data_IF_075551179316
#
_entry.id   IF_075551179316
#
_cell.length_a   1.000
_cell.length_b   1.000
_cell.length_c   1.000
_cell.angle_alpha   90.00
_cell.angle_beta   90.00
_cell.angle_gamma   90.00
#
_symmetry.space_group_name_H-M   'P 1'
#
loop_
_entity.id
_entity.type
_entity.pdbx_description
1 polymer ?
#
# COMPACT_ATOMS: atom_id res chain seq x y z
N UNK A 1 4.42 -6.01 26.83
CA UNK A 1 3.86 -7.73 26.57
C UNK A 1 4.67 -8.71 27.45
N UNK A 2 4.62 -9.65 27.34
CA UNK A 2 4.87 -10.63 28.46
C UNK A 2 4.77 -11.96 27.89
N UNK A 3 6.26 -13.10 27.42
CA UNK A 3 6.40 -14.09 26.57
C UNK A 3 6.00 -15.15 27.50
N UNK A 4 5.12 -16.09 27.33
CA UNK A 4 4.79 -17.44 27.99
C UNK A 4 4.75 -18.54 26.95
N UNK A 5 5.93 -19.16 27.27
CA UNK A 5 6.11 -20.53 26.18
C UNK A 5 6.30 -20.13 24.85
N UNK A 6 5.33 -20.69 24.26
CA UNK A 6 5.12 -19.86 22.60
C UNK A 6 4.16 -19.14 22.59
N UNK A 7 3.56 -18.33 23.10
CA UNK A 7 2.49 -16.93 22.89
C UNK A 7 3.21 -15.73 23.44
N UNK A 8 2.79 -14.69 22.87
CA UNK A 8 2.57 -13.00 23.89
C UNK A 8 1.80 -12.69 24.19
N UNK A 9 1.77 -12.42 25.52
CA UNK A 9 0.18 -11.62 25.70
C UNK A 9 0.65 -10.24 26.21
N UNK A 10 -0.37 -9.74 26.60
CA UNK A 10 -0.48 -8.24 26.87
C UNK A 10 0.60 -7.10 26.30
N UNK A 11 0.32 -7.81 25.16
CA UNK A 11 0.96 -6.44 23.67
C UNK A 11 -0.28 -5.38 23.72
N UNK A 12 0.72 -4.32 23.37
CA UNK A 12 -0.06 -2.69 23.18
C UNK A 12 0.09 -2.24 21.87
N UNK A 13 -0.60 -2.29 20.93
CA UNK A 13 -0.93 -2.08 19.55
C UNK A 13 -1.38 -0.40 19.92
N UNK A 14 -0.54 0.73 19.30
CA UNK A 14 -1.10 1.84 18.65
C UNK A 14 -1.65 2.07 17.22
N UNK A 15 -3.01 2.23 17.17
CA UNK A 15 -3.81 2.14 15.57
C UNK A 15 -3.82 3.41 15.57
N UNK A 16 -2.51 4.20 14.72
CA UNK A 16 -2.89 5.79 13.85
C UNK A 16 -3.93 5.51 12.57
N UNK A 17 -5.39 6.51 13.09
CA UNK A 17 -6.42 5.96 11.58
C UNK A 17 -7.25 5.01 12.42
N UNK A 18 -7.36 4.55 13.64
CA UNK A 18 -7.82 3.73 14.31
C UNK A 18 -9.55 4.01 13.97
N UNK A 19 -10.29 5.00 13.29
CA UNK A 19 -11.46 5.27 12.98
C UNK A 19 -11.85 4.68 11.66
N UNK A 20 -10.58 4.04 10.98
CA UNK A 20 -10.80 3.29 9.77
C UNK A 20 -12.00 2.31 9.14
N UNK A 21 -12.66 2.35 8.46
CA UNK A 21 -13.96 2.06 7.98
C UNK A 21 -13.95 0.67 7.06
N UNK A 22 -12.55 -0.19 7.59
CA UNK A 22 -12.22 -1.48 6.26
C UNK A 22 -10.86 -1.75 6.94
N UNK A 23 -9.21 -1.10 6.86
CA UNK A 23 -8.91 -1.50 7.24
C UNK A 23 -8.72 -1.60 8.95
N UNK A 24 -8.84 -1.27 9.67
CA UNK A 24 -9.21 -1.46 11.07
C UNK A 24 -10.43 -2.45 10.99
N UNK A 25 -11.13 -3.23 10.60
CA UNK A 25 -11.75 -3.97 10.51
C UNK A 25 -10.70 -5.46 10.25
N UNK A 26 -10.27 -5.04 9.18
CA UNK A 26 -9.25 -6.12 8.27
C UNK A 26 -8.48 -6.60 9.89
N UNK A 27 -7.51 -5.93 10.42
CA UNK A 27 -6.62 -6.14 11.36
C UNK A 27 -7.39 -6.53 12.40
N UNK A 28 -8.55 -6.32 13.09
CA UNK A 28 -9.41 -6.97 14.17
C UNK A 28 -9.84 -7.91 13.70
N UNK A 29 -10.13 -8.64 12.30
CA UNK A 29 -10.39 -9.69 12.15
C UNK A 29 -9.16 -10.55 11.89
N UNK A 30 -8.05 -10.19 11.47
CA UNK A 30 -6.65 -11.13 11.36
C UNK A 30 -6.01 -11.61 13.15
N UNK A 31 -6.29 -10.63 13.89
CA UNK A 31 -5.66 -10.33 15.17
C UNK A 31 -6.54 -11.30 16.03
N UNK A 32 -7.85 -11.67 15.65
CA UNK A 32 -8.83 -13.05 16.47
C UNK A 32 -8.52 -14.23 15.74
N UNK A 33 -7.88 -14.44 14.71
CA UNK A 33 -7.51 -16.01 14.16
C UNK A 33 -6.44 -16.07 14.63
N UNK A 34 -5.23 -15.14 15.60
CA UNK A 34 -4.18 -15.43 15.88
C UNK A 34 -4.20 -16.02 17.57
N UNK A 35 -3.49 -17.55 17.64
CA UNK A 35 -3.55 -17.87 18.91
C UNK A 35 -2.83 -17.87 19.31
N UNK A 36 -1.71 -17.05 19.17
CA UNK A 36 -0.35 -17.33 19.66
C UNK A 36 0.13 -15.51 20.40
N UNK A 37 -0.72 -14.62 20.31
CA UNK A 37 -0.72 -13.37 20.33
C UNK A 37 -2.12 -12.54 21.01
N UNK A 38 -1.56 -11.85 21.82
CA UNK A 38 -3.20 -11.36 23.09
C UNK A 38 -2.72 -10.11 23.42
N UNK A 39 -3.80 -8.94 23.40
CA UNK A 39 -2.97 -7.76 24.53
C UNK A 39 -4.28 -6.63 24.20
N UNK A 40 -3.95 -5.38 23.88
CA UNK A 40 -4.58 -4.08 23.46
C UNK A 40 -4.26 -3.79 22.05
N UNK A 41 -5.26 -2.71 21.63
CA UNK A 41 -5.23 -1.97 20.45
C UNK A 41 -5.71 -0.71 21.16
N UNK A 42 -5.00 0.23 21.30
CA UNK A 42 -5.45 1.64 21.14
C UNK A 42 -5.89 2.32 20.01
N UNK A 43 -6.34 3.00 20.08
CA UNK A 43 -7.29 3.38 18.60
C UNK A 43 -7.24 4.80 18.57
N UNK A 44 -5.85 5.41 17.77
CA UNK A 44 -6.15 7.10 17.68
C UNK A 44 -6.54 7.31 16.40
N UNK A 45 -7.87 7.96 16.23
CA UNK A 45 -8.12 8.96 14.85
C UNK A 45 -8.45 10.89 15.18
N UNK A 46 -8.21 11.20 14.18
CA UNK A 46 -8.57 12.79 14.61
C UNK A 46 -10.06 12.96 14.78
N UNK A 47 -10.57 12.03 13.66
CA UNK A 47 -12.50 11.69 14.30
C UNK A 47 -12.63 10.69 15.25
N UNK A 48 -12.35 11.16 16.80
CA UNK A 48 -12.54 10.34 17.76
C UNK A 48 -13.65 9.77 17.88
N UNK A 49 -14.67 9.97 17.40
CA UNK A 49 -15.85 9.58 17.39
C UNK A 49 -16.21 7.97 16.46
N UNK A 50 -15.02 7.77 15.12
CA UNK A 50 -14.89 6.85 14.65
C UNK A 50 -14.08 6.08 15.39
N UNK A 51 -13.24 6.32 16.12
CA UNK A 51 -12.38 5.46 16.95
C UNK A 51 -12.77 4.61 17.94
N UNK A 52 -14.23 5.39 18.60
CA UNK A 52 -15.35 5.13 19.24
C UNK A 52 -16.32 3.85 19.06
N UNK A 53 -16.42 4.27 17.67
CA UNK A 53 -17.38 3.51 16.75
C UNK A 53 -16.94 1.89 16.78
N UNK A 54 -15.26 1.70 16.06
CA UNK A 54 -14.54 0.65 16.29
C UNK A 54 -13.79 -0.16 17.74
N UNK A 55 -14.27 1.04 18.43
CA UNK A 55 -13.82 0.19 19.78
C UNK A 55 -15.03 -0.77 20.12
N UNK A 56 -16.38 -0.20 20.02
CA UNK A 56 -17.53 -1.34 20.19
C UNK A 56 -17.19 -2.27 18.91
N UNK A 57 -16.92 -2.38 17.74
CA UNK A 57 -17.12 -3.20 16.94
C UNK A 57 -15.87 -4.08 17.13
N UNK A 58 -14.65 -3.46 17.47
CA UNK A 58 -13.45 -4.46 17.47
C UNK A 58 -13.55 -5.53 18.76
N UNK A 59 -14.29 -5.43 20.00
CA UNK A 59 -14.52 -5.77 21.06
C UNK A 59 -15.48 -6.50 21.19
N UNK A 60 -16.64 -6.82 20.15
CA UNK A 60 -17.41 -7.72 19.68
C UNK A 60 -16.43 -9.23 19.03
N UNK A 61 -15.24 -8.77 18.70
CA UNK A 61 -14.73 -10.18 18.02
C UNK A 61 -14.89 -11.07 18.85
N UNK A 62 -14.21 -10.66 20.16
CA UNK A 62 -13.90 -11.80 21.42
C UNK A 62 -15.23 -12.49 21.47
N UNK A 63 -16.50 -12.24 21.27
CA UNK A 63 -17.25 -13.15 21.26
C UNK A 63 -17.57 -14.52 20.30
N UNK A 64 -17.13 -13.92 19.68
CA UNK A 64 -17.17 -15.10 18.30
C UNK A 64 -16.76 -16.72 18.05
N UNK A 65 -17.61 -17.41 17.90
CA UNK A 65 -17.02 -18.90 18.04
C UNK A 65 -15.63 -18.84 17.37
N UNK A 66 -15.13 -18.25 16.04
CA UNK A 66 -13.90 -18.47 15.42
C UNK A 66 -13.07 -17.60 16.04
N UNK A 67 -12.80 -17.01 17.18
CA UNK A 67 -12.00 -15.85 17.64
C UNK A 67 -11.22 -17.24 18.93
N UNK A 68 -9.59 -17.09 18.15
CA UNK A 68 -8.97 -17.87 19.12
C UNK A 68 -7.81 -16.91 20.22
N UNK A 69 -7.82 -15.47 20.15
CA UNK A 69 -7.02 -14.60 20.61
C UNK A 69 -7.79 -13.78 21.63
N UNK A 70 -8.33 -12.97 22.58
CA UNK A 70 -8.49 -11.83 23.23
C UNK A 70 -7.66 -10.68 23.35
N UNK A 71 -8.27 -9.58 22.36
CA UNK A 71 -8.26 -8.00 22.36
C UNK A 71 -8.68 -7.43 22.76
N UNK A 72 -8.54 -6.35 23.78
CA UNK A 72 -9.29 -5.14 24.19
C UNK A 72 -9.06 -4.11 23.27
N UNK A 73 -10.58 -3.61 22.19
CA UNK A 73 -10.41 -1.84 21.67
C UNK A 73 -10.35 -1.11 22.83
N UNK A 74 -9.73 0.14 22.42
CA UNK A 74 -9.97 1.41 23.36
C UNK A 74 -10.02 2.15 22.29
N UNK A 75 -11.02 3.43 22.00
CA UNK A 75 -10.40 5.13 21.88
C UNK A 75 -9.96 5.60 22.37
N UNK A 76 -8.46 6.02 21.96
CA UNK A 76 -7.59 7.12 23.11
C UNK A 76 -8.13 8.77 22.35
N UNK A 77 -8.08 9.58 23.17
CA UNK A 77 -7.68 11.14 22.48
C UNK A 77 -6.49 11.42 22.18
N UNK A 78 -5.81 11.02 22.50
CA UNK A 78 -4.68 11.89 22.30
C UNK A 78 -3.58 10.96 21.23
N UNK A 79 -2.66 11.38 20.38
CA UNK A 79 -1.18 10.49 19.91
C UNK A 79 -0.77 10.05 20.62
N UNK A 80 -0.13 10.57 21.81
CA UNK A 80 0.57 10.43 23.01
C UNK A 80 0.13 9.02 23.56
N UNK A 81 -1.17 9.16 24.02
CA UNK A 81 -1.74 7.53 24.51
C UNK A 81 -2.07 6.42 23.92
N UNK A 82 -2.16 6.91 22.71
CA UNK A 82 -1.64 5.70 21.83
C UNK A 82 -0.50 4.88 21.55
N UNK A 83 1.06 5.80 22.03
CA UNK A 83 1.82 5.50 21.20
C UNK A 83 2.38 5.09 22.89
N UNK A 84 2.35 5.43 23.95
CA UNK A 84 3.06 5.38 25.20
C UNK A 84 3.29 4.03 25.36
N UNK A 85 3.99 3.42 25.33
CA UNK A 85 4.26 2.34 25.92
C UNK A 85 4.06 1.02 24.53
N UNK A 86 3.36 1.18 23.51
CA UNK A 86 3.27 0.67 22.48
C UNK A 86 4.33 -0.18 22.14
N UNK A 87 4.15 -1.69 21.62
CA UNK A 87 5.45 -2.69 21.08
C UNK A 87 5.03 -2.22 19.48
N UNK A 88 3.81 -2.27 19.16
CA UNK A 88 3.73 -2.32 17.45
C UNK A 88 2.49 -0.69 17.19
N UNK A 89 3.08 0.22 16.35
CA UNK A 89 2.30 0.75 15.79
C UNK A 89 1.74 0.54 14.22
N UNK A 90 0.83 0.67 13.81
CA UNK A 90 -0.04 0.64 12.74
C UNK A 90 -0.59 1.80 12.22
N UNK A 91 -0.15 2.55 11.29
CA UNK A 91 -0.50 3.79 10.73
C UNK A 91 -1.49 3.41 9.18
N UNK A 92 -2.66 3.91 9.39
CA UNK A 92 -3.78 3.66 7.64
C UNK A 92 -4.23 4.57 8.10
N UNK A 93 -4.00 5.91 7.45
CA UNK A 93 -4.64 7.12 7.69
C UNK A 93 -4.75 7.31 5.74
N UNK A 94 -6.30 8.38 5.88
CA UNK A 94 -6.42 9.01 4.07
C UNK A 94 -5.86 10.29 4.53
N UNK A 95 -4.58 10.68 3.92
CA UNK A 95 -4.43 11.89 3.45
C UNK A 95 -5.33 13.58 3.00
N UNK A 96 -5.75 13.77 3.70
CA UNK A 96 -6.70 14.93 3.12
C UNK A 96 -8.33 13.84 3.21
N UNK A 97 -8.99 14.44 2.47
CA UNK A 97 -10.56 13.91 2.12
C UNK A 97 -10.91 13.43 0.73
N UNK A 98 -11.98 12.59 0.67
CA UNK A 98 -12.15 12.22 -1.25
C UNK A 98 -12.30 13.55 -1.68
N UNK A 99 -12.68 14.94 -1.02
CA UNK A 99 -12.61 15.72 -1.66
C UNK A 99 -11.09 16.26 -2.74
N UNK A 100 -9.96 16.01 -1.80
CA UNK A 100 -8.86 16.61 -2.16
C UNK A 100 -8.27 15.44 -3.19
N UNK A 101 -8.65 14.04 -2.77
CA UNK A 101 -9.15 13.06 -3.63
C UNK A 101 -9.63 13.08 -5.07
N UNK A 102 -10.44 14.34 -5.08
CA UNK A 102 -11.31 13.73 -6.30
C UNK A 102 -10.28 14.79 -7.15
N UNK A 103 -9.69 16.13 -6.64
CA UNK A 103 -8.81 17.06 -7.38
C UNK A 103 -7.63 16.06 -7.85
N UNK A 104 -7.01 15.51 -6.90
CA UNK A 104 -6.03 14.51 -6.95
C UNK A 104 -6.23 13.97 -8.89
N UNK A 105 -7.16 13.21 -8.52
CA UNK A 105 -7.64 12.77 -10.30
C UNK A 105 -8.31 12.83 -11.06
N UNK A 106 -8.83 13.89 -10.95
CA UNK A 106 -10.04 14.34 -11.55
C UNK A 106 -9.50 15.91 -12.22
N UNK A 107 -8.73 16.78 -11.64
CA UNK A 107 -7.86 17.96 -11.85
C UNK A 107 -7.68 17.56 -13.24
N UNK A 108 -6.51 16.59 -13.28
CA UNK A 108 -5.76 16.51 -14.84
C UNK A 108 -6.58 16.07 -16.05
N UNK A 109 -7.78 15.29 -15.84
CA UNK A 109 -8.48 15.03 -16.95
C UNK A 109 -8.56 16.25 -18.05
N UNK A 110 -9.06 17.13 -17.49
CA UNK A 110 -9.02 18.10 -18.44
C UNK A 110 -8.02 19.10 -19.23
N UNK A 111 -7.20 18.37 -19.01
CA UNK A 111 -5.82 17.91 -19.60
C UNK A 111 -5.20 16.81 -20.35
N UNK A 112 -6.32 16.04 -20.74
CA UNK A 112 -6.51 14.37 -21.10
C UNK A 112 -5.36 13.43 -20.38
N UNK A 113 -5.20 13.89 -18.91
CA UNK A 113 -4.31 12.96 -17.98
C UNK A 113 -5.07 12.39 -17.12
N UNK A 114 -5.41 10.97 -17.19
CA UNK A 114 -6.29 9.91 -16.82
C UNK A 114 -5.65 8.96 -15.43
N UNK A 115 -6.00 9.14 -14.51
CA UNK A 115 -5.28 8.14 -12.90
C UNK A 115 -6.13 7.22 -12.79
N UNK A 116 -5.61 6.06 -12.79
CA UNK A 116 -7.35 4.74 -12.46
C UNK A 116 -7.08 4.82 -10.98
N UNK A 117 -5.74 5.27 -10.18
CA UNK A 117 -5.68 5.49 -8.98
C UNK A 117 -5.43 6.87 -8.29
N UNK A 118 -4.09 7.29 -8.93
CA UNK A 118 -3.75 8.91 -8.41
C UNK A 118 -2.96 8.77 -6.65
N UNK A 119 -2.69 7.86 -6.37
CA UNK A 119 -2.69 8.05 -5.25
C UNK A 119 -0.83 7.99 -4.82
N UNK A 120 -0.10 7.82 -5.54
CA UNK A 120 1.71 7.25 -5.66
C UNK A 120 2.21 7.72 -6.60
N UNK A 121 2.20 7.98 -8.02
CA UNK A 121 3.14 8.78 -9.07
C UNK A 121 1.71 9.55 -9.94
N UNK A 122 2.22 10.57 -10.78
CA UNK A 122 1.42 11.30 -11.43
C UNK A 122 1.19 12.74 -10.99
N UNK A 123 0.15 13.61 -11.64
CA UNK A 123 0.03 14.70 -10.61
C UNK A 123 -0.43 14.70 -9.67
N UNK A 124 -1.42 13.54 -9.14
CA UNK A 124 -2.20 13.46 -7.93
C UNK A 124 -0.73 12.84 -7.17
N UNK A 125 -0.20 11.53 -7.44
CA UNK A 125 0.86 11.17 -6.56
C UNK A 125 1.70 12.38 -6.22
N UNK A 126 1.91 13.67 -6.68
CA UNK A 126 2.96 14.18 -6.71
C UNK A 126 2.10 15.29 -5.40
N UNK A 127 1.18 15.52 -5.50
CA UNK A 127 0.25 16.88 -5.17
C UNK A 127 -0.27 16.20 -3.67
N UNK A 128 -0.49 14.70 -3.38
CA UNK A 128 -1.02 13.85 -2.39
C UNK A 128 0.17 13.94 -1.09
N UNK A 129 1.55 13.70 -2.14
CA UNK A 129 2.65 13.41 -1.09
C UNK A 129 2.64 15.21 -0.04
N UNK A 130 2.82 16.22 -0.54
CA UNK A 130 3.30 17.52 -0.18
C UNK A 130 2.32 17.38 1.13
N UNK A 131 0.98 16.95 1.26
CA UNK A 131 0.03 17.07 2.16
C UNK A 131 0.15 15.79 3.35
N UNK A 132 0.91 14.84 2.62
CA UNK A 132 1.00 12.99 3.11
C UNK A 132 2.16 13.84 4.30
N UNK A 133 3.06 13.65 3.49
CA UNK A 133 4.80 14.46 4.37
C UNK A 133 4.67 15.16 5.51
N UNK A 134 4.08 15.97 5.81
CA UNK A 134 3.93 16.76 7.05
C UNK A 134 3.54 15.84 7.87
N UNK A 135 2.24 15.31 7.75
CA UNK A 135 1.57 14.49 8.79
C UNK A 135 2.10 13.09 8.81
N UNK A 136 2.98 12.52 8.41
CA UNK A 136 4.24 11.25 8.75
C UNK A 136 5.16 11.91 9.46
N UNK A 137 5.41 13.32 9.25
CA UNK A 137 6.49 13.98 10.43
C UNK A 137 6.29 13.90 11.27
N UNK A 138 4.99 14.36 11.48
CA UNK A 138 4.49 14.79 12.72
C UNK A 138 4.11 13.35 13.73
N UNK A 139 3.25 12.39 13.29
CA UNK A 139 3.31 10.98 13.20
C UNK A 139 4.64 10.40 13.71
N UNK A 140 5.55 10.30 13.12
CA UNK A 140 7.29 10.10 13.03
C UNK A 140 7.81 10.66 14.61
N UNK A 141 7.81 12.09 15.04
CA UNK A 141 8.28 12.68 15.98
C UNK A 141 7.62 12.20 17.31
N UNK A 142 6.17 11.73 17.05
CA UNK A 142 5.52 11.33 18.30
C UNK A 142 5.83 10.07 18.47
N UNK A 143 5.93 9.21 17.51
CA UNK A 143 6.95 7.69 17.81
C UNK A 143 8.25 7.99 18.61
N UNK A 144 8.76 9.04 17.94
CA UNK A 144 10.27 9.14 18.60
C UNK A 144 9.96 9.47 20.30
N UNK A 145 9.23 10.17 19.91
CA UNK A 145 8.73 10.24 21.48
C UNK A 145 8.27 9.63 22.48
N UNK A 146 7.11 8.89 22.25
CA UNK A 146 5.97 7.97 22.92
C UNK A 146 6.69 6.69 23.20
N UNK A 147 7.05 6.64 21.70
CA UNK A 147 7.21 4.92 21.59
C UNK A 147 9.15 4.21 20.78
N UNK A 148 9.92 5.12 20.93
CA UNK A 148 11.19 4.92 20.26
C UNK A 148 11.58 3.65 19.73
N UNK A 149 11.06 2.48 20.53
CA UNK A 149 11.34 0.94 20.27
C UNK A 149 10.77 0.37 19.19
N UNK A 150 9.14 1.08 18.71
CA UNK A 150 8.01 0.05 18.63
C UNK A 150 7.91 -0.25 17.21
N UNK A 151 7.62 -1.29 16.73
CA UNK A 151 7.63 -1.40 15.16
C UNK A 151 6.71 -0.87 14.69
N UNK A 152 7.22 -0.11 13.86
CA UNK A 152 5.77 0.07 13.22
C UNK A 152 5.69 -0.20 11.31
N UNK A 153 4.31 -0.18 11.46
CA UNK A 153 3.75 -1.08 10.21
C UNK A 153 2.81 -0.19 9.32
N UNK A 154 3.40 0.62 7.62
CA UNK A 154 2.36 1.44 7.75
C UNK A 154 1.58 0.65 6.10
N UNK A 155 0.79 1.70 6.38
CA UNK A 155 -0.43 0.98 4.95
C UNK A 155 -0.78 2.14 4.21
N UNK A 156 -0.70 3.17 4.79
CA UNK A 156 -0.50 4.36 4.26
C UNK A 156 -0.04 4.74 2.65
N UNK A 157 -0.56 5.29 1.64
CA UNK A 157 -0.52 5.40 0.33
C UNK A 157 0.01 7.37 0.27
N UNK A 158 0.82 7.94 -0.70
CA UNK A 158 2.17 6.94 -1.70
C UNK A 158 2.97 6.50 -0.05
N UNK A 159 2.95 5.16 -0.11
CA UNK A 159 4.23 4.06 0.24
C UNK A 159 5.38 4.74 0.93
N UNK A 160 6.21 4.99 -0.53
CA UNK A 160 7.61 5.45 0.06
C UNK A 160 7.72 6.53 0.50
N UNK A 161 6.74 7.84 -0.18
CA UNK A 161 6.60 8.73 0.72
C UNK A 161 6.43 8.93 2.60
N UNK A 162 5.36 8.03 2.76
CA UNK A 162 5.24 7.50 4.12
C UNK A 162 6.36 7.43 4.81
N UNK A 163 6.99 6.01 4.61
CA UNK A 163 8.12 5.43 5.30
C UNK A 163 9.65 6.43 4.82
N UNK A 164 9.44 7.59 4.04
CA UNK A 164 10.60 7.98 3.72
C UNK A 164 10.53 9.11 5.10
N UNK A 165 9.37 9.82 4.88
CA UNK A 165 8.84 11.08 5.99
C UNK A 165 9.61 10.64 7.42
N UNK A 166 8.90 9.17 7.68
CA UNK A 166 9.06 8.39 8.92
C UNK A 166 10.89 8.49 9.39
N UNK A 167 11.74 7.96 8.67
CA UNK A 167 12.72 7.95 8.59
C UNK A 167 13.54 9.45 8.76
N UNK A 168 13.04 10.22 7.81
CA UNK A 168 13.91 11.58 7.65
C UNK A 168 13.58 12.43 8.96
N UNK A 169 12.74 12.33 10.03
CA UNK A 169 12.63 12.45 11.52
C UNK A 169 13.07 11.55 12.39
N UNK A 170 12.61 10.39 12.23
CA UNK A 170 13.98 9.30 13.29
C UNK A 170 14.56 8.63 12.47
N UNK A 171 15.96 8.85 12.38
CA UNK A 171 16.46 7.64 11.72
C UNK A 171 16.58 6.64 11.97
N UNK A 172 16.15 6.36 13.41
CA UNK A 172 16.82 5.00 14.15
C UNK A 172 15.37 4.14 13.79
N UNK A 173 13.96 4.73 13.62
CA UNK A 173 12.51 4.14 13.57
C UNK A 173 12.86 2.61 13.19
N UNK A 174 12.28 1.77 13.61
CA UNK A 174 12.03 0.45 13.36
C UNK A 174 11.00 0.59 12.40
N UNK A 175 10.76 1.03 11.32
CA UNK A 175 9.64 1.41 10.44
C UNK A 175 9.56 0.78 8.86
N UNK A 176 8.71 0.14 8.39
CA UNK A 176 8.23 -0.72 7.28
C UNK A 176 6.78 -0.08 6.37
N UNK A 177 6.99 -0.59 5.32
CA UNK A 177 5.58 -0.28 4.46
C UNK A 177 5.09 -1.55 4.38
N UNK A 178 3.60 -2.13 4.12
CA UNK A 178 3.25 -3.09 3.60
C UNK A 178 2.39 -2.88 2.14
N UNK A 179 2.15 -3.63 1.34
CA UNK A 179 1.57 -3.68 0.40
C UNK A 179 1.36 -4.76 -0.49
N UNK A 180 -0.12 -5.02 -1.07
CA UNK A 180 -0.29 -6.62 -1.46
C UNK A 180 -0.35 -6.71 -2.15
N UNK A 181 -0.11 -5.78 -3.20
CA UNK A 181 0.42 -5.87 -4.53
C UNK A 181 0.78 -6.48 -5.64
N UNK A 182 2.15 -7.04 -5.30
CA UNK A 182 2.88 -8.36 -5.35
C UNK A 182 2.09 -9.71 -4.70
N UNK A 183 1.12 -9.81 -4.21
CA UNK A 183 0.56 -10.91 -3.86
C UNK A 183 -0.44 -11.17 -5.04
N UNK A 184 -1.33 -10.32 -5.28
CA UNK A 184 -1.87 -10.35 -6.46
C UNK A 184 -1.42 -11.02 -7.81
N UNK A 185 0.16 -10.52 -8.01
CA UNK A 185 0.51 -11.10 -9.06
C UNK A 185 1.41 -12.46 -8.95
N UNK A 186 1.45 -12.88 -7.49
CA UNK A 186 1.77 -14.30 -7.18
C UNK A 186 0.40 -15.27 -7.07
N UNK A 187 -0.73 -14.83 -6.86
CA UNK A 187 -1.97 -14.97 -7.16
C UNK A 187 -2.39 -15.52 -8.95
N UNK A 188 -1.78 -14.53 -9.39
CA UNK A 188 -1.60 -14.63 -11.00
C UNK A 188 -0.94 -15.68 -11.53
N UNK A 189 0.40 -16.05 -11.26
CA UNK A 189 1.59 -16.76 -11.03
C UNK A 189 1.04 -18.67 -11.43
N UNK A 190 0.28 -18.57 -9.85
CA UNK A 190 -0.32 -19.49 -9.19
C UNK A 190 -1.19 -20.53 -10.44
N UNK A 191 -2.11 -19.26 -10.36
CA UNK A 191 -3.37 -19.27 -11.78
C UNK A 191 -2.47 -20.27 -13.37
N UNK A 192 -1.64 -19.57 -13.61
CA UNK A 192 -0.88 -19.93 -14.88
C UNK A 192 -0.16 -21.25 -14.34
N UNK A 193 0.28 -21.77 -13.07
CA UNK A 193 0.43 -23.02 -12.68
C UNK A 193 -0.51 -24.37 -12.91
N UNK A 194 -1.70 -23.87 -12.46
CA UNK A 194 -2.84 -24.36 -12.52
C UNK A 194 -3.41 -24.77 -14.10
N UNK A 195 -3.38 -24.04 -14.89
CA UNK A 195 -3.53 -23.53 -16.12
C UNK A 195 -3.06 -24.40 -17.08
N UNK A 196 -1.58 -23.86 -17.00
CA UNK A 196 -0.41 -25.08 -17.86
C UNK A 196 0.11 -26.52 -17.16
N UNK A 197 -0.04 -26.89 -16.38
CA UNK A 197 0.62 -28.15 -15.16
C UNK A 197 -0.52 -28.99 -14.87
N UNK A 198 -1.87 -28.12 -14.90
CA UNK A 198 -2.85 -28.95 -13.67
C UNK A 198 -3.06 -28.92 -12.23
N UNK A 199 -2.02 -28.24 -11.67
CA UNK A 199 -1.29 -28.23 -10.59
C UNK A 199 -2.05 -26.99 -9.84
N UNK A 200 -3.12 -27.11 -8.59
CA UNK A 200 -3.78 -26.75 -8.21
C UNK A 200 -2.92 -25.51 -7.04
N UNK A 201 -2.84 -24.52 -6.81
CA UNK A 201 -2.21 -23.90 -5.62
C UNK A 201 -2.94 -23.50 -4.32
N UNK A 202 -3.07 -23.94 -2.91
CA UNK A 202 -3.98 -23.30 -2.72
C UNK A 202 -3.83 -22.17 -1.78
N UNK A 203 -2.21 -21.37 -1.76
CA UNK A 203 -1.94 -20.61 -1.49
C UNK A 203 -0.37 -20.15 -2.29
N UNK A 204 -1.09 -18.94 -2.57
CA UNK A 204 0.00 -18.14 -3.64
C UNK A 204 1.15 -17.86 -3.02
N UNK A 205 1.74 -18.34 -1.62
CA UNK A 205 2.97 -18.16 -1.18
C UNK A 205 3.99 -19.49 -1.72
N UNK A 206 3.06 -20.24 -1.97
CA UNK A 206 4.03 -21.28 -2.26
C UNK A 206 5.09 -21.31 -3.74
N UNK A 207 4.28 -19.91 -5.07
CA UNK A 207 5.29 -19.39 -5.57
C UNK A 207 6.29 -18.69 -5.01
N UNK A 208 7.44 -18.83 -4.83
CA UNK A 208 8.55 -17.79 -4.51
C UNK A 208 9.00 -16.88 -5.45
N UNK A 209 8.94 -16.07 -4.79
CA UNK A 209 9.38 -14.87 -6.10
C UNK A 209 10.55 -14.22 -6.04
N UNK A 210 11.50 -13.58 -6.65
CA UNK A 210 12.70 -12.44 -6.14
C UNK A 210 12.01 -10.87 -6.64
N UNK A 211 11.50 -10.40 -5.76
CA UNK A 211 10.79 -8.78 -6.26
C UNK A 211 11.92 -7.51 -5.91
N UNK A 212 12.19 -6.70 -7.20
CA UNK A 212 13.01 -5.63 -6.74
C UNK A 212 11.97 -4.60 -7.72
N UNK A 213 12.28 -3.50 -7.35
CA UNK A 213 11.80 -1.91 -7.56
C UNK A 213 11.14 -1.14 -6.72
N UNK A 214 10.29 -0.07 -7.07
CA UNK A 214 9.79 0.53 -5.71
C UNK A 214 7.92 0.52 -5.39
N UNK A 215 7.51 1.04 -4.77
CA UNK A 215 6.31 0.65 -4.68
C UNK A 215 5.10 0.35 -5.30
N UNK A 216 4.17 -0.61 -5.52
CA UNK A 216 3.41 -0.14 -6.88
C UNK A 216 4.03 -0.49 -8.25
N UNK A 217 5.55 -0.67 -8.33
CA UNK A 217 6.23 -0.66 -9.66
C UNK A 217 7.37 -1.76 -9.04
N UNK A 218 7.33 -2.40 -8.85
CA UNK A 218 8.04 -3.66 -8.60
C UNK A 218 8.09 -4.54 -9.57
N UNK A 219 9.14 -5.85 -9.70
CA UNK A 219 9.27 -6.43 -10.70
C UNK A 219 9.95 -7.45 -10.52
N UNK A 220 9.44 -8.83 -11.10
CA UNK A 220 9.67 -10.15 -10.59
C UNK A 220 10.45 -10.46 -11.19
N UNK A 221 11.95 -10.86 -10.69
CA UNK A 221 13.01 -10.97 -11.82
C UNK A 221 13.46 -12.98 -11.76
N UNK A 222 12.87 -13.48 -10.73
CA UNK A 222 12.94 -15.25 -10.30
C UNK A 222 11.79 -15.43 -9.82
N UNK A 223 10.50 -16.66 -10.48
CA UNK A 223 9.63 -17.24 -9.74
C UNK A 223 9.57 -18.69 -10.22
N UNK A 224 9.74 -19.70 -8.91
CA UNK A 224 9.57 -20.92 -8.67
C UNK A 224 8.42 -20.97 -7.62
N UNK A 225 8.08 -22.44 -8.35
CA UNK A 225 7.40 -23.29 -7.30
C UNK A 225 8.07 -24.72 -7.26
N UNK A 226 8.36 -24.93 -5.97
CA UNK A 226 9.17 -26.13 -5.11
C UNK A 226 11.02 -26.05 -6.68
N UNK A 227 11.00 -26.74 -7.58
CA UNK A 227 12.02 -26.72 -8.45
C UNK A 227 11.94 -25.90 -9.79
N UNK A 228 10.38 -25.92 -9.97
CA UNK A 228 10.24 -25.75 -11.52
C UNK A 228 10.15 -24.16 -11.60
N UNK A 229 10.64 -23.64 -12.42
CA UNK A 229 10.99 -22.22 -13.50
C UNK A 229 9.72 -22.11 -13.70
N UNK A 230 9.07 -20.99 -12.85
CA UNK A 230 7.63 -20.46 -13.55
C UNK A 230 7.91 -19.18 -14.87
N UNK A 231 8.91 -19.08 -15.63
CA UNK A 231 9.26 -17.92 -16.35
C UNK A 231 8.30 -18.72 -17.52
N UNK A 232 8.90 -20.04 -17.76
CA UNK A 232 8.16 -20.70 -18.96
C UNK A 232 7.00 -20.97 -19.00
N UNK A 233 6.05 -21.25 -18.06
CA UNK A 233 5.18 -21.22 -17.74
C UNK A 233 4.28 -19.87 -18.00
N UNK A 234 4.80 -19.38 -17.07
CA UNK A 234 4.11 -17.69 -17.12
C UNK A 234 3.80 -17.38 -18.99
N UNK A 235 4.82 -17.02 -19.00
CA UNK A 235 5.13 -16.88 -20.89
C UNK A 235 4.02 -17.84 -21.56
N UNK A 236 3.85 -18.89 -21.24
CA UNK A 236 2.73 -19.92 -22.17
C UNK A 236 1.49 -19.44 -22.04
N UNK A 237 0.95 -18.96 -20.80
CA UNK A 237 -0.30 -18.48 -20.07
C UNK A 237 -0.49 -16.80 -20.34
N UNK A 238 0.45 -16.23 -20.43
CA UNK A 238 0.94 -14.67 -21.14
C UNK A 238 0.71 -15.06 -22.54
N UNK A 239 1.15 -15.55 -23.74
CA UNK A 239 0.51 -16.01 -24.81
C UNK A 239 -0.70 -16.18 -25.58
N UNK A 240 -1.24 -17.00 -24.14
CA UNK A 240 -2.55 -17.69 -24.42
C UNK A 240 -3.80 -16.81 -24.22
N UNK A 241 -3.62 -16.07 -23.32
CA UNK A 241 -4.73 -14.74 -22.60
C UNK A 241 -4.37 -13.13 -23.23
N UNK A 242 -3.04 -13.40 -23.77
CA UNK A 242 -2.98 -11.90 -24.44
C UNK A 242 -3.90 -10.92 -24.86
N UNK A 243 -5.01 -11.38 -25.58
CA UNK A 243 -6.05 -10.49 -26.46
C UNK A 243 -6.83 -10.29 -25.40
N UNK A 244 -7.18 -11.81 -24.34
CA UNK A 244 -8.74 -11.77 -23.92
C UNK A 244 -8.34 -11.43 -22.41
N UNK A 245 -7.19 -11.11 -22.07
CA UNK A 245 -6.89 -10.96 -19.99
C UNK A 245 -7.61 -12.27 -19.34
N UNK A 246 -7.29 -11.98 -18.27
CA UNK A 246 -7.47 -12.81 -17.07
C UNK A 246 -8.40 -12.34 -16.23
N UNK A 247 -9.89 -12.32 -15.64
CA UNK A 247 -10.41 -11.99 -15.17
C UNK A 247 -10.59 -12.48 -13.42
N UNK A 248 -10.64 -12.02 -12.16
CA UNK A 248 -10.59 -13.22 -10.96
C UNK A 248 -12.40 -13.69 -11.70
N UNK A 249 -12.33 -14.85 -10.92
CA UNK A 249 -13.49 -15.19 -11.32
C UNK A 249 -14.95 -14.95 -10.11
N UNK A 250 -13.62 -14.15 -9.02
CA UNK A 250 -14.85 -13.54 -7.71
C UNK A 250 -15.68 -12.31 -8.13
N UNK A 251 -17.20 -12.68 -8.25
CA UNK A 251 -18.02 -11.68 -8.25
C UNK A 251 -17.90 -11.07 -6.98
N UNK A 252 -17.48 -10.38 -6.92
CA UNK A 252 -17.06 -9.51 -5.72
C UNK A 252 -17.28 -8.19 -6.42
N UNK A 253 -18.30 -7.53 -5.77
CA UNK A 253 -19.01 -6.17 -6.18
C UNK A 253 -18.16 -5.15 -6.44
N UNK A 254 -17.07 -4.73 -5.95
CA UNK A 254 -16.04 -4.18 -6.96
C UNK A 254 -15.24 -4.78 -7.75
N UNK A 255 -15.83 -5.89 -8.61
CA UNK A 255 -15.21 -5.70 -9.90
C UNK A 255 -15.12 -5.14 -11.13
N UNK A 256 -16.72 -4.42 -11.04
CA UNK A 256 -16.76 -3.57 -12.03
C UNK A 256 -15.95 -2.58 -12.35
N UNK A 257 -15.45 -1.86 -11.21
CA UNK A 257 -15.15 -0.62 -10.28
C UNK A 257 -13.10 -0.50 -10.24
N UNK A 258 -12.64 -1.96 -9.75
CA UNK A 258 -11.67 -2.04 -9.60
C UNK A 258 -11.69 -3.31 -10.79
N UNK A 259 -11.62 -3.02 -11.84
CA UNK A 259 -11.33 -4.26 -13.36
C UNK A 259 -9.88 -4.42 -13.22
N UNK A 260 -9.53 -5.42 -13.85
CA UNK A 260 -8.51 -5.69 -13.58
C UNK A 260 -7.87 -6.82 -14.37
N UNK A 261 -7.69 -7.20 -15.91
CA UNK A 261 -7.63 -7.84 -16.66
C UNK A 261 -6.72 -8.49 -16.97
N UNK A 262 -5.22 -8.16 -16.49
CA UNK A 262 -3.93 -8.40 -16.10
C UNK A 262 -3.43 -7.88 -17.55
N UNK A 263 -3.55 -7.51 -18.83
CA UNK A 263 -3.79 -7.29 -20.46
C UNK A 263 -2.51 -6.44 -20.01
N UNK A 264 -2.16 -4.95 -19.61
CA UNK A 264 -0.94 -4.04 -19.31
C UNK A 264 -0.20 -5.13 -18.53
N UNK A 265 0.06 -5.99 -17.08
CA UNK A 265 0.88 -6.84 -16.76
C UNK A 265 1.91 -7.92 -18.37
N UNK A 266 0.74 -8.29 -19.03
CA UNK A 266 1.18 -9.33 -20.16
C UNK A 266 2.24 -8.46 -20.76
N UNK A 267 1.23 -7.36 -21.36
CA UNK A 267 2.22 -6.61 -22.32
C UNK A 267 3.54 -6.05 -21.87
N UNK A 268 3.48 -5.40 -20.21
CA UNK A 268 4.79 -5.30 -20.25
C UNK A 268 5.66 -6.50 -19.85
N UNK A 269 5.26 -7.47 -19.63
CA UNK A 269 6.03 -9.18 -20.10
C UNK A 269 6.60 -9.31 -21.40
N UNK A 270 5.64 -9.00 -21.91
CA UNK A 270 6.36 -9.42 -23.52
C UNK A 270 7.68 -8.27 -24.05
N UNK A 271 7.29 -7.55 -23.62
CA UNK A 271 8.09 -6.38 -23.90
C UNK A 271 9.17 -6.20 -23.41
N UNK A 272 9.65 -6.49 -21.97
CA UNK A 272 10.57 -6.67 -21.06
C UNK A 272 11.22 -8.06 -20.60
N UNK A 273 10.44 -9.04 -20.58
CA UNK A 273 10.78 -10.27 -20.67
C UNK A 273 11.19 -10.73 -18.66
N UNK A 274 10.54 -9.71 -17.74
CA UNK A 274 10.42 -9.83 -16.59
C UNK A 274 8.64 -9.15 -16.22
N UNK A 275 8.15 -10.06 -14.81
CA UNK A 275 7.31 -9.65 -14.54
C UNK A 275 7.02 -8.61 -13.99
N UNK A 276 6.63 -7.53 -14.17
CA UNK A 276 5.22 -6.27 -13.50
C UNK A 276 4.37 -6.57 -11.91
N UNK A 277 4.93 -6.33 -11.36
CA UNK A 277 4.37 -7.18 -9.82
C UNK A 277 3.45 -6.33 -8.91
N UNK A 278 2.27 -5.45 -9.90
CA UNK A 278 1.54 -4.86 -9.92
C UNK A 278 0.28 -4.72 -10.27
N UNK A 279 -1.51 -4.37 -10.26
CA UNK A 279 -2.30 -4.87 -10.93
C UNK A 279 -2.26 -3.61 -11.82
N UNK A 280 -2.74 -3.99 -13.03
CA UNK A 280 -2.82 -2.90 -14.07
C UNK A 280 -3.17 -1.32 -14.22
N UNK A 281 -3.93 -1.29 -13.04
CA UNK A 281 -5.08 0.01 -12.75
C UNK A 281 -3.35 0.92 -12.05
N UNK A 282 -2.72 0.38 -11.39
CA UNK A 282 -1.04 1.08 -10.97
C UNK A 282 0.00 1.29 -11.75
N UNK A 283 0.47 -0.20 -12.44
CA UNK A 283 1.23 -0.07 -13.96
C UNK A 283 1.01 0.91 -14.82
N UNK A 284 0.03 1.09 -15.08
CA UNK A 284 -0.56 2.33 -16.10
C UNK A 284 -0.10 3.56 -15.93
N UNK A 285 0.11 3.76 -14.47
CA UNK A 285 0.13 4.88 -14.02
C UNK A 285 2.03 5.12 -13.80
N UNK A 286 2.65 4.07 -14.17
CA UNK A 286 3.91 4.17 -14.43
C UNK A 286 4.72 4.58 -15.26
N UNK A 287 4.19 4.20 -16.34
CA UNK A 287 4.54 3.98 -17.81
C UNK A 287 3.81 5.31 -18.25
N UNK A 288 4.41 5.68 -19.96
CA UNK A 288 4.29 6.69 -20.70
C UNK A 288 2.75 6.44 -21.10
N UNK A 289 1.52 7.44 -20.54
CA UNK A 289 0.44 7.71 -20.46
C UNK A 289 -0.29 7.53 -21.33
N UNK A 290 0.48 7.72 -22.79
CA UNK A 290 0.13 7.32 -24.43
C UNK A 290 0.03 6.12 -24.30
N UNK A 291 0.28 4.97 -23.32
CA UNK A 291 0.76 3.67 -23.79
C UNK A 291 -0.46 2.69 -22.97
N UNK A 292 -1.17 3.24 -22.20
CA UNK A 292 -2.52 2.45 -21.76
C UNK A 292 -3.70 3.61 -21.27
N UNK A 293 -3.07 4.97 -21.20
CA UNK A 293 -4.34 5.99 -20.36
C UNK A 293 -4.38 7.23 -21.48
N UNK A 294 -4.63 6.82 -22.94
CA UNK A 294 -4.72 8.16 -23.88
C UNK A 294 -5.78 8.53 -23.46
N UNK A 295 -6.86 7.83 -23.26
CA UNK A 295 -8.44 7.83 -23.11
C UNK A 295 -9.30 6.98 -22.24
N UNK A 296 -10.11 7.30 -21.41
CA UNK A 296 -11.14 5.90 -20.84
C UNK A 296 -11.55 4.92 -21.95
N UNK A 297 -11.45 5.06 -23.28
CA UNK A 297 -11.67 4.38 -24.12
C UNK A 297 -10.49 3.37 -24.63
N UNK A 298 -9.35 3.39 -24.09
CA UNK A 298 -8.13 2.83 -24.35
C UNK A 298 -8.43 2.16 -23.12
N UNK A 299 -8.78 3.09 -21.76
CA UNK A 299 -8.73 2.43 -20.85
C UNK A 299 -9.42 0.87 -20.84
N UNK A 300 -10.53 0.79 -21.15
CA UNK A 300 -11.31 -0.26 -21.01
C UNK A 300 -10.91 -0.88 -22.59
N UNK A 301 -10.50 -0.75 -23.47
CA UNK A 301 -9.66 -1.65 -24.65
C UNK A 301 -8.27 -2.57 -23.91
N UNK A 302 -7.55 -1.94 -22.89
CA UNK A 302 -6.80 -2.48 -21.98
C UNK A 302 -7.54 -3.25 -20.80
N UNK A 303 -8.67 -3.61 -20.49
CA UNK A 303 -9.28 -4.04 -19.35
C UNK A 303 -9.38 -3.98 -18.10
N UNK A 304 -9.40 -2.66 -17.91
CA UNK A 304 -9.18 -2.01 -16.64
C UNK A 304 -10.15 -0.82 -16.00
N UNK A 305 -10.12 -0.41 -15.12
CA UNK A 305 -10.85 0.55 -14.96
C UNK A 305 -10.24 2.14 -14.43
N UNK A 306 -11.02 2.80 -14.49
CA UNK A 306 -10.56 5.23 -14.28
C UNK A 306 -11.77 4.27 -12.84
N UNK A 307 -11.26 4.54 -11.26
CA UNK A 307 -11.90 4.68 -10.44
C UNK A 307 -12.53 6.00 -9.81
N UNK A 308 -13.87 6.42 -10.08
CA UNK A 308 -14.19 7.64 -10.24
C UNK A 308 -14.06 8.19 -8.65
N UNK A 309 -13.94 9.25 -8.17
CA UNK A 309 -14.23 9.22 -6.13
C UNK A 309 -15.52 9.85 -6.52
N UNK A 310 -16.36 9.87 -7.17
CA UNK A 310 -17.49 9.62 -6.86
C UNK A 310 -18.39 8.38 -6.46
N UNK A 311 -17.89 7.16 -6.71
CA UNK A 311 -17.95 5.80 -6.03
C UNK A 311 -17.45 5.71 -4.57
N UNK A 312 -16.01 6.39 -4.69
CA UNK A 312 -15.43 6.06 -3.41
C UNK A 312 -16.36 6.53 -1.86
N UNK A 313 -16.83 7.96 -2.71
CA UNK A 313 -17.47 9.03 -1.87
C UNK A 313 -19.23 8.27 -1.04
N UNK A 314 -19.64 7.28 -2.22
CA UNK A 314 -20.66 6.20 -2.35
C UNK A 314 -20.28 5.16 -1.24
N UNK A 315 -19.50 4.91 -1.48
CA UNK A 315 -18.82 3.56 -0.89
C UNK A 315 -18.66 4.05 0.91
N UNK A 316 -18.24 5.27 0.78
CA UNK A 316 -18.19 5.59 2.23
C UNK A 316 -19.37 5.61 3.06
N UNK A 317 -20.07 6.51 2.39
CA UNK A 317 -21.30 6.16 2.89
C UNK A 317 -22.77 4.93 3.46
N UNK A 318 -21.93 3.81 2.35
CA UNK A 318 -22.23 2.16 3.21
C UNK A 318 -21.46 1.66 3.38
N UNK A 319 -20.36 2.56 3.98
CA UNK A 319 -19.27 1.98 5.12
C UNK A 319 -19.69 2.74 6.82
N UNK A 320 -20.28 3.85 6.21
CA UNK A 320 -20.94 4.47 7.49
C UNK A 320 -22.00 3.82 8.01
N UNK A 321 -22.54 3.12 6.73
CA UNK A 321 -24.33 2.50 7.43
C UNK A 321 -23.73 1.46 7.63
N UNK A 322 -22.88 0.40 7.35
CA UNK A 322 -22.46 -0.72 7.68
C UNK A 322 -22.10 -0.53 9.39
N UNK A 323 -21.02 0.51 9.71
CA UNK A 323 -20.62 0.59 10.69
C UNK A 323 -21.76 1.06 11.85
N UNK A 324 -22.53 1.64 11.60
CA UNK A 324 -23.69 1.43 12.36
C UNK A 324 -24.28 0.41 12.92
N UNK A 325 -24.85 -0.34 11.42
CA UNK A 325 -24.93 -1.86 11.88
C UNK A 325 -24.62 -2.87 12.41
N UNK A 326 -23.30 -2.96 12.32
CA UNK A 326 -21.85 -3.75 13.23
C UNK A 326 -22.07 -2.64 14.44
N UNK A 327 -22.28 -1.78 15.05
CA UNK A 327 -22.40 -1.32 16.17
C UNK A 327 -23.72 -2.23 17.19
N UNK A 328 -24.84 -1.43 16.35
CA UNK A 328 -26.23 -1.85 17.01
C UNK A 328 -26.19 -2.93 17.31
N UNK A 329 -25.34 -3.96 16.28
CA UNK A 329 -26.01 -5.71 16.20
C UNK A 329 -27.14 -5.83 15.51
N UNK A 330 -27.62 -5.19 14.69
CA UNK A 330 -28.58 -5.19 13.29
C UNK A 330 -27.61 -6.00 12.59
N UNK A 331 -26.21 -6.10 12.24
CA UNK A 331 -25.48 -6.77 11.28
C UNK A 331 -24.06 -7.69 11.98
N UNK A 332 -23.97 -8.71 12.69
CA UNK A 332 -22.94 -9.68 12.96
C UNK A 332 -21.44 -8.91 12.64
N UNK A 333 -20.73 -8.91 13.27
CA UNK A 333 -19.27 -9.07 13.00
C UNK A 333 -18.94 -10.45 12.44
N UNK A 334 -17.89 -10.95 11.56
CA UNK A 334 -17.40 -11.80 11.31
C UNK A 334 -16.02 -11.85 11.03
N UNK A 335 -15.40 -12.80 11.09
CA UNK A 335 -13.78 -13.05 11.31
C UNK A 335 -13.67 -13.71 9.72
N UNK A 336 -13.13 -13.15 9.18
CA UNK A 336 -12.33 -12.97 7.71
C UNK A 336 -11.08 -12.79 7.37
N UNK A 337 -10.11 -13.96 6.95
CA UNK A 337 -9.23 -13.69 6.33
C UNK A 337 -8.87 -13.03 6.10
N UNK A 338 -8.10 -11.36 5.85
CA UNK A 338 -7.95 -10.64 4.93
C UNK A 338 -6.38 -10.87 3.56
N UNK A 339 -6.08 -11.97 4.00
CA UNK A 339 -4.61 -12.18 3.02
C UNK A 339 -3.61 -11.16 3.42
N UNK A 340 -3.82 -10.69 4.09
CA UNK A 340 -2.80 -9.24 4.41
C UNK A 340 -1.32 -10.05 5.44
N UNK A 341 -0.44 -9.54 5.04
CA UNK A 341 0.82 -10.20 6.24
C UNK A 341 1.12 -9.41 7.05
N UNK A 342 0.33 -8.13 7.89
CA UNK A 342 0.47 -7.56 9.07
C UNK A 342 1.12 -8.39 10.10
N UNK A 343 -0.50 -8.82 10.51
CA UNK A 343 -0.41 -9.94 12.04
C UNK A 343 0.79 -11.01 11.73
N UNK A 344 0.64 -11.78 11.05
CA UNK A 344 2.06 -13.06 10.42
C UNK A 344 3.68 -11.94 10.81
N UNK A 345 3.73 -10.59 9.97
CA UNK A 345 5.27 -9.97 10.42
C UNK A 345 5.18 -9.57 11.83
N UNK A 346 4.29 -9.48 12.79
CA UNK A 346 4.36 -8.95 13.86
C UNK A 346 4.59 -10.25 14.79
N UNK A 347 3.89 -11.24 14.59
CA UNK A 347 4.07 -12.60 15.24
C UNK A 347 5.92 -13.18 15.00
N UNK A 348 6.36 -12.68 13.49
CA UNK A 348 7.80 -13.13 13.43
C UNK A 348 8.94 -12.17 13.81
N UNK A 349 8.39 -10.86 14.50
CA UNK A 349 9.35 -9.69 14.93
C UNK A 349 9.22 -10.68 16.29
N UNK A 350 7.73 -11.21 16.92
CA UNK A 350 7.93 -11.45 18.13
C UNK A 350 8.65 -12.60 18.42
N UNK A 351 9.62 -13.04 17.16
CA UNK A 351 10.19 -14.44 17.93
C UNK A 351 9.04 -15.86 17.23
N UNK A 352 7.77 -16.00 17.36
CA UNK A 352 7.54 -17.05 17.25
C UNK A 352 7.44 -17.75 15.37
N UNK A 353 7.76 -17.34 14.49
CA UNK A 353 8.13 -17.92 13.29
C UNK A 353 9.16 -16.86 12.63
N UNK A 354 9.68 -17.61 11.94
CA UNK A 354 10.29 -16.99 10.48
C UNK A 354 9.56 -16.69 9.47
N UNK A 355 9.45 -15.39 8.85
CA UNK A 355 8.70 -15.23 7.53
C UNK A 355 9.45 -14.14 6.70
N UNK A 356 9.12 -14.47 5.46
CA UNK A 356 9.90 -13.86 4.63
C UNK A 356 8.61 -13.49 3.63
N UNK A 357 8.88 -12.21 3.29
CA UNK A 357 7.51 -11.68 2.06
C UNK A 357 8.28 -10.01 1.95
N UNK A 358 7.82 -9.84 0.80
CA UNK A 358 8.10 -8.15 0.24
C UNK A 358 7.32 -7.09 1.07
N UNK A 359 8.90 -6.05 0.85
CA UNK A 359 8.31 -4.93 2.21
C UNK A 359 9.27 -3.88 1.69
N UNK A 360 8.45 -2.68 2.00
CA UNK A 360 9.02 -1.41 1.38
C UNK A 360 9.96 -0.44 2.84
N UNK A 361 11.52 -0.71 2.45
CA UNK A 361 12.21 -0.08 3.39
C UNK A 361 13.09 0.88 2.46
N UNK A 362 13.98 1.75 3.29
CA UNK A 362 14.95 2.74 2.45
C UNK A 362 15.89 1.92 2.13
N UNK A 363 16.41 2.05 0.67
CA UNK A 363 17.56 0.72 0.36
C UNK A 363 19.50 1.34 0.90
N UNK A 364 19.57 0.52 1.29
CA UNK A 364 21.00 0.05 1.83
C UNK A 364 21.85 -1.03 1.20
N UNK A 365 21.50 -1.11 0.00
CA UNK A 365 21.88 -2.04 -0.80
C UNK A 365 21.51 -3.05 -1.45
N UNK A 366 20.39 -3.77 -1.10
CA UNK A 366 19.34 -4.34 -1.54
C UNK A 366 18.90 -4.58 -3.03
N UNK A 367 19.39 -3.48 -3.77
CA UNK A 367 18.98 -3.12 -4.87
C UNK A 367 20.24 -2.07 -5.35
N UNK A 368 21.18 -2.50 -6.06
CA UNK A 368 22.70 -1.50 -6.13
C UNK A 368 22.85 -0.73 -6.83
N UNK A 369 21.82 -0.87 -7.87
CA UNK A 369 22.07 0.50 -9.20
C UNK A 369 20.24 1.21 -9.00
N UNK A 370 19.99 1.35 -7.55
CA UNK A 370 19.85 2.38 -7.44
C UNK A 370 20.08 3.25 -6.05
N UNK A 371 19.30 4.53 -6.51
CA UNK A 371 20.03 5.67 -5.26
C UNK A 371 20.50 4.85 -3.84
N UNK A 372 21.64 4.80 -2.26
CA UNK A 372 20.86 4.59 -1.24
C UNK A 372 19.69 5.81 -0.73
N UNK A 373 19.01 5.02 0.53
CA UNK A 373 18.19 5.90 1.02
C UNK A 373 16.62 6.09 0.12
N UNK A 374 16.52 5.71 -1.52
CA UNK A 374 15.75 5.84 -1.82
C UNK A 374 14.72 4.61 -1.03
N UNK A 375 13.42 4.80 -0.88
CA UNK A 375 12.16 3.76 -0.78
C UNK A 375 12.31 2.96 -1.31
N UNK A 376 12.63 1.26 -1.63
CA UNK A 376 12.47 -0.16 -2.40
C UNK A 376 11.83 -1.07 -1.80
N UNK A 377 10.83 -1.32 -2.84
CA UNK A 377 9.97 -2.71 -2.23
C UNK A 377 10.90 -4.14 -2.38
N UNK A 378 11.42 -4.90 -2.11
CA UNK A 378 12.35 -6.24 -1.69
C UNK A 378 11.96 -7.35 -1.07
N UNK A 379 12.04 -8.44 -1.19
CA UNK A 379 11.84 -9.64 0.00
C UNK A 379 12.76 -9.10 0.99
N UNK A 380 12.32 -9.28 2.22
CA UNK A 380 13.07 -9.54 3.92
C UNK A 380 12.40 -10.62 4.54
N UNK A 381 13.26 -11.02 5.40
CA UNK A 381 13.36 -11.99 6.42
C UNK A 381 12.86 -11.21 7.46
N UNK A 382 11.77 -11.70 8.24
CA UNK A 382 11.14 -11.14 9.90
C UNK A 382 11.44 -12.03 10.55
N UNK A 383 12.14 -11.81 11.64
CA UNK A 383 12.44 -12.59 13.07
C UNK A 383 13.45 -12.25 13.73
N UNK A 384 13.10 -12.43 15.20
CA UNK A 384 13.42 -12.33 16.65
C UNK A 384 13.91 -10.38 17.11
N UNK A 385 12.59 -9.67 16.75
CA UNK A 385 12.40 -8.39 16.81
C UNK A 385 13.87 -7.56 15.38
N UNK A 386 14.15 -8.21 13.88
CA UNK A 386 14.58 -7.76 13.07
C UNK A 386 13.86 -8.67 11.70
N UNK A 387 14.11 -7.49 11.03
CA UNK A 387 13.60 -7.40 8.99
C UNK A 387 15.19 -7.14 9.08
N UNK A 388 15.60 -8.16 7.93
CA UNK A 388 16.71 -8.77 7.20
C UNK A 388 16.41 -8.31 5.81
N UNK A 389 16.72 -7.50 4.78
CA UNK A 389 16.65 -6.89 3.88
C UNK A 389 16.92 -8.25 2.72
N UNK A 390 16.66 -8.86 1.90
CA UNK A 390 17.18 -9.85 0.74
C UNK A 390 17.94 -8.64 -0.11
N UNK A 391 19.33 -9.23 -0.49
CA UNK A 391 19.65 -8.37 -1.92
C UNK A 391 18.72 -8.93 -3.16
N UNK A 392 18.57 -8.51 -3.91
CA UNK A 392 17.24 -8.08 -4.85
C UNK A 392 18.03 -8.56 -6.26
N UNK A 393 19.10 -8.30 -6.02
CA UNK A 393 20.14 -7.95 -7.61
C UNK A 393 19.72 -6.57 -8.08
N UNK A 394 20.26 -6.35 -9.37
CA UNK A 394 20.26 -5.06 -9.62
C UNK A 394 18.27 -5.40 -10.39
N UNK A 395 18.09 -3.98 -10.49
CA UNK A 395 16.87 -3.90 -11.66
C UNK A 395 16.89 -3.97 -12.75
N UNK A 396 17.03 -4.92 -13.51
CA UNK A 396 17.27 -5.13 -15.14
C UNK A 396 17.28 -4.32 -16.15
N UNK A 397 18.32 -4.21 -16.80
CA UNK A 397 18.41 -3.05 -18.23
C UNK A 397 16.95 -2.61 -18.54
N UNK A 398 16.34 -3.28 -19.18
CA UNK A 398 15.45 -3.50 -19.94
C UNK A 398 14.20 -2.27 -18.80
N UNK A 399 13.99 -2.44 -18.21
CA UNK A 399 12.90 -1.59 -17.11
C UNK A 399 13.36 -0.57 -15.99
N UNK A 400 15.66 -0.43 -16.13
CA UNK A 400 16.16 -0.03 -15.08
C UNK A 400 15.44 1.80 -15.45
N UNK A 401 15.44 2.15 -16.69
CA UNK A 401 15.01 3.31 -17.23
C UNK A 401 14.01 3.56 -16.75
N UNK A 402 12.55 2.85 -16.74
CA UNK A 402 11.25 3.40 -15.78
C UNK A 402 11.37 3.61 -14.83
N UNK A 403 12.00 2.42 -13.71
CA UNK A 403 12.15 2.24 -12.27
C UNK A 403 12.92 3.65 -11.87
N UNK A 404 14.22 4.07 -12.14
CA UNK A 404 15.04 5.22 -11.78
C UNK A 404 14.59 6.09 -12.32
N UNK A 405 13.70 6.47 -12.95
CA UNK A 405 13.02 7.72 -13.19
C UNK A 405 11.76 7.93 -11.94
N UNK A 406 11.32 7.01 -11.81
CA UNK A 406 10.29 7.08 -10.50
C UNK A 406 11.06 6.91 -9.16
N UNK A 407 12.10 6.37 -8.92
CA UNK A 407 12.93 6.72 -7.83
C UNK A 407 13.24 7.93 -7.65
N UNK A 408 13.67 8.36 -8.86
CA UNK A 408 14.07 9.92 -8.57
C UNK A 408 13.84 11.05 -8.08
N UNK A 409 12.04 10.70 -9.05
CA UNK A 409 10.75 11.42 -9.07
C UNK A 409 10.31 11.63 -6.94
N UNK A 410 10.78 9.87 -6.57
CA UNK A 410 10.12 10.20 -5.42
C UNK A 410 11.47 10.83 -4.05
N UNK A 411 12.11 10.94 -4.53
CA UNK A 411 13.68 11.91 -4.13
C UNK A 411 13.19 13.24 -4.06
N UNK A 412 12.80 13.63 -5.05
CA UNK A 412 12.40 14.92 -5.24
C UNK A 412 11.33 15.23 -4.60
N UNK A 413 10.56 14.70 -4.62
CA UNK A 413 9.36 14.96 -3.84
C UNK A 413 9.31 14.76 -2.40
N UNK A 414 10.01 13.73 -1.75
CA UNK A 414 10.49 13.89 -0.56
C UNK A 414 11.41 15.12 0.07
N UNK A 415 11.87 15.43 -0.81
CA UNK A 415 13.00 16.99 -0.29
C UNK A 415 12.07 17.81 -0.35
N UNK A 416 11.05 17.91 -1.74
CA UNK A 416 10.11 19.46 -1.57
C UNK A 416 9.40 18.82 -0.40
N UNK A 417 8.99 18.06 -0.14
CA UNK A 417 8.29 17.98 1.77
C UNK A 417 8.82 18.01 2.58
N UNK A 418 10.31 18.05 2.58
CA UNK A 418 11.01 18.04 3.92
C UNK A 418 11.39 19.42 3.43
N UNK A 419 11.56 20.44 2.77
CA UNK A 419 11.94 21.83 2.52
C UNK A 419 10.89 22.70 2.35
N UNK A 420 9.75 22.45 2.23
CA UNK A 420 8.18 22.96 2.07
C UNK A 420 8.50 23.72 0.53
N UNK A 421 8.97 22.86 0.01
CA UNK A 421 10.09 23.99 -1.74
C UNK A 421 8.69 23.27 -2.72
N UNK A 422 8.01 24.39 -2.89
CA UNK A 422 6.57 23.94 -4.28
C UNK A 422 7.22 24.08 -5.49
N UNK A 423 8.46 24.68 -5.71
CA UNK A 423 9.14 24.67 -6.51
C UNK A 423 10.10 23.44 -7.15
N UNK A 424 10.36 22.50 -6.21
CA UNK A 424 10.71 21.48 -6.11
C UNK A 424 10.32 20.45 -6.66
N UNK A 425 8.65 20.51 -5.98
CA UNK A 425 7.51 19.87 -6.03
C UNK A 425 7.27 19.61 -7.80
N UNK A 426 7.15 20.82 -8.22
CA UNK A 426 6.85 21.09 -9.72
C UNK A 426 7.49 20.58 -10.69
N UNK A 427 8.85 20.63 -9.96
CA UNK A 427 10.25 20.03 -10.91
C UNK A 427 9.67 18.00 -11.19
N UNK A 428 9.04 17.51 -9.94
CA UNK A 428 8.84 16.23 -9.70
C UNK A 428 7.51 16.03 -10.99
N UNK A 429 6.75 16.92 -10.55
CA UNK A 429 5.32 17.09 -11.71
C UNK A 429 5.56 17.16 -12.65
N UNK A 430 6.58 17.85 -13.81
CA UNK A 430 6.68 18.05 -15.10
C UNK A 430 7.59 16.66 -15.92
N UNK A 431 8.34 16.32 -14.54
CA UNK A 431 9.04 14.97 -14.99
C UNK A 431 8.26 14.00 -14.93
N UNK A 432 6.99 13.89 -14.13
CA UNK A 432 6.14 12.48 -14.18
C UNK A 432 6.03 12.14 -15.70
N UNK A 433 6.00 10.91 -16.04
CA UNK A 433 5.81 10.26 -17.31
C UNK A 433 4.38 10.67 -17.91
N UNK A 434 3.32 11.07 -16.67
CA UNK A 434 1.99 10.99 -16.88
C UNK A 434 1.63 12.78 -17.17
N UNK A 435 2.74 13.24 -17.21
CA UNK A 435 2.58 14.74 -18.09
C UNK A 435 3.29 15.57 -19.13
N UNK A 436 2.55 15.15 -20.34
CA UNK A 436 3.06 15.08 -21.65
C UNK A 436 2.64 17.08 -21.97
N UNK A 437 2.71 18.04 -20.73
CA UNK A 437 2.15 18.58 -21.24
C UNK A 437 3.06 20.12 -21.37
N UNK A 438 2.86 20.80 -22.00
CA UNK A 438 3.82 21.79 -22.04
C UNK A 438 3.89 22.91 -20.83
N UNK A 439 5.25 23.35 -20.58
CA UNK A 439 5.53 24.32 -18.93
C UNK A 439 4.47 25.05 -19.20
N UNK A 440 3.57 25.82 -19.66
CA UNK A 440 2.58 26.80 -19.23
C UNK A 440 1.34 26.10 -18.97
N UNK A 441 1.11 24.81 -19.53
CA UNK A 441 -0.42 24.27 -18.78
C UNK A 441 -0.19 23.14 -17.97
N UNK A 442 1.04 22.55 -17.95
CA UNK A 442 1.77 22.03 -16.89
C UNK A 442 2.09 22.73 -15.27
N UNK A 443 1.94 24.29 -15.81
CA UNK A 443 2.20 25.09 -14.05
C UNK A 443 0.55 25.24 -13.94
N UNK A 444 -0.05 25.60 -15.01
CA UNK A 444 -1.39 25.83 -14.60
C UNK A 444 -2.09 24.76 -13.65
N UNK A 445 -1.87 23.64 -14.25
CA UNK A 445 -2.72 22.36 -13.70
C UNK A 445 -1.88 22.07 -12.19
N UNK A 446 -1.03 22.09 -12.34
CA UNK A 446 -0.09 22.45 -10.73
C UNK A 446 -0.59 23.29 -9.73
N UNK A 447 -0.42 24.91 -10.53
CA UNK A 447 -1.27 25.46 -9.27
C UNK A 447 -2.82 25.57 -9.00
N UNK A 448 -3.69 24.77 -9.77
CA UNK A 448 -4.74 24.47 -9.63
C UNK A 448 -4.70 23.67 -8.55
N UNK A 449 -4.12 22.49 -8.96
CA UNK A 449 -4.55 21.23 -7.45
C UNK A 449 -3.55 21.89 -6.19
N UNK A 450 -3.08 22.32 -6.12
CA UNK A 450 -2.48 23.27 -4.78
C UNK A 450 -3.52 24.08 -4.10
N UNK A 451 -3.81 25.06 -5.45
CA UNK A 451 -5.29 25.84 -4.68
C UNK A 451 -6.08 24.80 -4.23
N UNK A 452 -6.69 23.92 -4.60
CA UNK A 452 -7.75 22.47 -4.29
C UNK A 452 -7.60 21.99 -3.03
N UNK A 453 -6.04 21.86 -2.44
CA UNK A 453 -5.85 21.27 -1.49
C UNK A 453 -4.94 21.95 -0.45
N UNK A 454 -5.50 23.40 -0.59
CA UNK A 454 -4.29 24.67 -0.37
C UNK A 454 -4.40 24.33 1.70
N UNK A 455 -5.79 24.04 2.30
CA UNK A 455 -6.04 23.70 3.43
C UNK A 455 -5.39 22.75 4.44
N UNK A 456 -4.00 21.73 3.54
CA UNK A 456 -3.48 20.82 3.57
C UNK A 456 -1.82 21.38 3.29
N UNK A 457 -1.64 22.65 2.95
CA UNK A 457 -0.25 23.03 2.36
C UNK A 457 -0.24 24.20 3.24
N UNK A 458 -0.58 24.62 4.46
CA UNK A 458 -0.17 26.07 4.84
C UNK A 458 1.47 26.07 4.99
N UNK A 459 1.96 24.91 5.24
CA UNK A 459 3.46 25.20 5.87
C UNK A 459 3.76 25.53 4.43
N UNK A 460 3.45 25.50 3.12
CA UNK A 460 3.99 25.61 1.45
C UNK A 460 3.82 26.79 1.25
N UNK A 461 2.63 27.16 1.42
CA UNK A 461 2.16 28.67 1.58
C UNK A 461 2.51 30.18 2.04
N UNK A 462 3.53 29.71 3.37
CA UNK A 462 4.55 30.65 3.69
C UNK A 462 5.21 31.44 3.23
#
# INVERSE_FOLDING_TARGET
MRYNGKTVEDLKIAYIGGGSRGWAWGLMSDLAEADDISGRVDLYDIDYEAAQHNEIIGNKFNDLEGARSKWTYRAVKTIGEALTGADFVVISILPGTFDEMESDVHAPEKYGIYQPVGDTTGPGGVIRSLRTIPMFEEIGKAIKEYSPNAWVINYTNPMAQCVKALYNVFPQIKAFGCCHEVFGTQTVLAAAIDDVLGIRLEDRKAVKVNVVGVNHFTWITDAKYHNIDVFPIYKEFVEKYYKTGVKKKDDNWMNSVFDCSQRVKFDLFRRYGVIAAAGDRHLAEFCEGSWYLKSPEQVKEWGFALTPVSWRKGDLKDRLAKSKRLRTGEEAVVINNTGEDGVRQMRALLGLEDYTTNVNLPNKGQIPNLPLGVVVETNAIFRDDSIIPVNAGPVPTGVWSLVSRIADAQALISEAGRTRDLELAFKAFVNDPLVPLDLVDARKLFDEMVENTKEYLGEYLK
#
